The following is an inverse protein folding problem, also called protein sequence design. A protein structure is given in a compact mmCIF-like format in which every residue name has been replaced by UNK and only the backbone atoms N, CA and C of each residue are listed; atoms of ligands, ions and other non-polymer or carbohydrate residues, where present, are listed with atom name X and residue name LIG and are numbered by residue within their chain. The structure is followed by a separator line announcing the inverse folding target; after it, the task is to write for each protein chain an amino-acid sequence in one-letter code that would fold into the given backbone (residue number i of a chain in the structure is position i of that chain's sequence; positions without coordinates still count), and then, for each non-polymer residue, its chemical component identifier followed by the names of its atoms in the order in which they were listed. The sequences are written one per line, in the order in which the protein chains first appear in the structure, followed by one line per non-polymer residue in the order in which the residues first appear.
data_IF_080969572081
#
_entry.id   IF_080969572081
#
_cell.length_a   1.000
_cell.length_b   1.000
_cell.length_c   1.000
_cell.angle_alpha   90.00
_cell.angle_beta   90.00
_cell.angle_gamma   90.00
#
_symmetry.space_group_name_H-M   'P 1'
#
loop_
_entity.id
_entity.type
_entity.pdbx_description
1 polymer ?
#
# COMPACT_ATOMS: atom_id res chain seq x y z
N UNK A 1 27.13 -28.32 -32.13
CA UNK A 1 26.54 -27.82 -30.84
C UNK A 1 27.64 -27.68 -29.86
N UNK A 2 28.91 -27.81 -29.85
CA UNK A 2 30.17 -27.55 -29.04
C UNK A 2 30.32 -26.28 -29.23
N UNK A 3 30.85 -25.72 -30.17
CA UNK A 3 31.75 -24.51 -30.69
C UNK A 3 30.45 -23.40 -30.52
N UNK A 4 28.87 -23.44 -30.10
CA UNK A 4 27.61 -22.07 -30.43
C UNK A 4 27.89 -21.68 -29.18
N UNK A 5 27.80 -22.32 -27.90
CA UNK A 5 28.02 -21.61 -26.79
C UNK A 5 28.93 -20.81 -25.95
N UNK A 6 30.04 -20.85 -26.65
CA UNK A 6 31.40 -20.10 -26.77
C UNK A 6 31.52 -19.15 -27.60
N UNK A 7 30.53 -19.39 -28.65
CA UNK A 7 30.41 -18.33 -29.85
C UNK A 7 29.42 -17.27 -29.15
N UNK A 8 28.55 -17.40 -28.38
CA UNK A 8 27.20 -16.90 -28.07
C UNK A 8 28.45 -15.67 -26.71
N UNK A 9 28.81 -16.84 -25.78
CA UNK A 9 29.55 -16.15 -24.88
C UNK A 9 30.44 -14.94 -24.97
N UNK A 10 31.16 -15.21 -26.38
CA UNK A 10 32.06 -14.14 -27.25
C UNK A 10 31.47 -12.64 -27.94
N UNK A 11 30.16 -13.09 -27.92
CA UNK A 11 29.68 -12.08 -28.69
C UNK A 11 29.44 -11.01 -27.66
N UNK A 12 28.40 -11.83 -26.64
CA UNK A 12 28.54 -11.32 -25.84
C UNK A 12 29.22 -10.43 -24.84
N UNK A 13 30.58 -10.66 -24.89
CA UNK A 13 31.91 -9.92 -24.63
C UNK A 13 31.92 -10.44 -22.84
N UNK A 14 31.45 -12.41 -22.72
CA UNK A 14 32.01 -12.83 -21.44
C UNK A 14 30.63 -12.14 -20.75
N UNK A 15 29.29 -12.21 -21.25
CA UNK A 15 28.30 -11.93 -20.41
C UNK A 15 28.22 -13.11 -19.20
N UNK A 16 27.42 -12.98 -17.91
CA UNK A 16 26.82 -13.85 -17.43
C UNK A 16 25.79 -14.62 -18.25
N UNK A 17 25.91 -16.29 -17.68
CA UNK A 17 24.65 -17.26 -17.70
C UNK A 17 23.66 -16.73 -16.61
N UNK A 18 22.71 -16.58 -17.75
CA UNK A 18 21.07 -16.21 -17.28
C UNK A 18 20.90 -14.70 -17.54
N UNK A 19 21.78 -14.04 -18.20
CA UNK A 19 21.09 -12.61 -18.25
C UNK A 19 20.93 -12.32 -19.70
N UNK A 20 20.20 -11.35 -20.32
CA UNK A 20 20.07 -10.71 -21.44
C UNK A 20 18.50 -11.58 -21.99
N UNK A 21 17.81 -12.27 -21.84
CA UNK A 21 16.93 -13.27 -22.36
C UNK A 21 16.26 -12.56 -23.26
N UNK A 22 15.84 -11.63 -23.30
CA UNK A 22 15.46 -10.57 -23.85
C UNK A 22 15.99 -10.37 -25.67
N UNK A 23 17.22 -10.09 -25.38
CA UNK A 23 18.17 -10.00 -26.93
C UNK A 23 18.42 -11.17 -26.93
N UNK A 24 18.42 -12.14 -26.18
CA UNK A 24 19.16 -13.67 -26.46
C UNK A 24 18.19 -14.15 -27.41
N UNK A 25 16.88 -13.72 -27.10
CA UNK A 25 15.77 -14.70 -27.78
C UNK A 25 15.82 -13.91 -29.60
N UNK A 26 16.03 -12.43 -29.51
CA UNK A 26 16.18 -11.93 -30.58
C UNK A 26 17.60 -12.17 -31.39
N UNK A 27 18.28 -12.64 -30.76
CA UNK A 27 19.65 -13.05 -31.86
C UNK A 27 19.63 -14.42 -32.11
N UNK A 28 19.06 -15.38 -31.20
CA UNK A 28 18.85 -16.58 -31.70
C UNK A 28 17.99 -16.93 -33.21
N UNK A 29 16.91 -16.00 -32.97
CA UNK A 29 16.27 -15.87 -34.28
C UNK A 29 16.75 -15.33 -35.34
N UNK A 30 17.99 -14.50 -35.32
CA UNK A 30 18.37 -13.79 -36.24
C UNK A 30 19.31 -14.84 -36.38
N UNK A 31 20.09 -15.55 -35.78
CA UNK A 31 21.17 -16.54 -35.92
C UNK A 31 20.41 -17.97 -36.86
N UNK A 32 19.45 -18.37 -36.31
CA UNK A 32 18.28 -19.04 -37.21
C UNK A 32 17.72 -19.07 -38.34
N UNK A 33 17.94 -17.80 -38.49
CA UNK A 33 16.90 -17.37 -39.87
C UNK A 33 16.21 -17.74 -39.61
N UNK A 34 14.94 -17.45 -38.50
CA UNK A 34 13.52 -17.92 -38.30
C UNK A 34 12.29 -16.87 -38.17
N UNK A 35 11.69 -16.95 -38.86
CA UNK A 35 10.67 -16.05 -39.13
C UNK A 35 9.77 -15.54 -37.76
N UNK A 36 9.26 -16.60 -36.96
CA UNK A 36 8.93 -16.46 -35.46
C UNK A 36 9.76 -16.94 -34.19
N UNK A 37 9.79 -16.48 -33.34
CA UNK A 37 10.37 -16.97 -32.44
C UNK A 37 10.00 -18.53 -31.82
N UNK A 38 8.63 -18.42 -32.39
CA UNK A 38 7.77 -19.71 -31.65
C UNK A 38 8.93 -21.21 -32.35
N UNK A 39 9.69 -20.48 -33.55
CA UNK A 39 10.03 -21.81 -34.33
C UNK A 39 12.01 -21.99 -33.64
N UNK A 40 12.11 -21.09 -32.96
CA UNK A 40 12.97 -22.10 -31.95
C UNK A 40 12.97 -23.18 -31.02
N UNK A 41 13.80 -24.16 -31.53
CA UNK A 41 14.07 -25.48 -30.95
C UNK A 41 13.40 -25.56 -29.51
N UNK A 42 12.52 -26.29 -29.12
CA UNK A 42 12.20 -26.15 -27.69
C UNK A 42 13.52 -26.89 -26.41
N UNK A 43 14.03 -27.43 -27.00
CA UNK A 43 15.24 -27.89 -26.42
C UNK A 43 15.76 -26.43 -25.79
N UNK A 44 16.86 -25.49 -26.83
CA UNK A 44 17.25 -24.47 -26.44
C UNK A 44 16.22 -23.65 -25.74
N UNK A 45 15.39 -23.52 -25.80
CA UNK A 45 14.46 -22.89 -24.48
C UNK A 45 14.47 -23.52 -23.25
N UNK A 46 14.62 -25.00 -23.14
CA UNK A 46 14.41 -25.37 -21.92
C UNK A 46 16.01 -25.68 -21.26
N UNK A 47 17.04 -25.06 -22.36
CA UNK A 47 17.86 -25.43 -21.48
C UNK A 47 18.54 -24.01 -20.88
N UNK A 48 17.79 -22.63 -21.30
CA UNK A 48 18.44 -21.24 -21.02
C UNK A 48 17.37 -20.65 -20.20
N UNK A 49 16.08 -21.65 -20.51
CA UNK A 49 15.21 -21.51 -19.10
C UNK A 49 15.98 -21.87 -17.26
N UNK A 50 16.95 -23.65 -17.97
CA UNK A 50 17.33 -23.82 -16.65
C UNK A 50 18.48 -22.78 -16.07
N UNK A 51 18.95 -21.92 -16.76
CA UNK A 51 20.04 -21.26 -16.23
C UNK A 51 19.86 -19.42 -15.69
N UNK A 52 18.28 -19.19 -16.02
CA UNK A 52 17.72 -18.39 -15.46
C UNK A 52 17.88 -17.95 -13.74
N UNK A 53 17.59 -16.96 -13.03
CA UNK A 53 17.13 -16.77 -11.41
C UNK A 53 15.95 -17.44 -11.64
N UNK A 54 15.92 -18.67 -10.41
CA UNK A 54 14.87 -18.89 -9.87
C UNK A 54 14.38 -17.63 -8.80
N UNK A 55 12.51 -17.59 -9.42
CA UNK A 55 11.88 -16.56 -9.20
C UNK A 55 10.78 -17.24 -8.07
N UNK A 56 10.63 -16.04 -7.29
CA UNK A 56 9.15 -16.20 -6.01
C UNK A 56 8.15 -16.89 -7.38
N UNK A 57 7.54 -18.08 -6.73
CA UNK A 57 6.79 -18.99 -7.89
C UNK A 57 7.08 -18.85 -8.99
N UNK A 58 8.59 -18.93 -9.51
CA UNK A 58 8.71 -19.84 -10.66
C UNK A 58 8.18 -19.21 -11.58
N UNK A 59 8.53 -19.62 -13.11
CA UNK A 59 8.26 -19.28 -14.27
C UNK A 59 6.84 -19.96 -14.56
N UNK A 60 6.23 -19.09 -15.03
CA UNK A 60 4.37 -19.98 -15.29
C UNK A 60 4.45 -21.15 -16.30
N UNK A 61 3.40 -22.49 -16.17
CA UNK A 61 3.57 -23.03 -17.10
C UNK A 61 1.98 -23.06 -17.30
N UNK A 62 1.46 -24.37 -17.97
CA UNK A 62 -0.25 -24.77 -18.36
C UNK A 62 -0.92 -24.85 -16.94
N UNK A 63 0.16 -25.23 -16.17
CA UNK A 63 -0.89 -25.46 -14.21
C UNK A 63 -1.13 -23.94 -13.57
N UNK A 64 -0.60 -22.99 -13.99
CA UNK A 64 -0.60 -21.79 -13.74
C UNK A 64 -1.92 -21.08 -14.47
N UNK A 65 -2.54 -21.74 -15.57
CA UNK A 65 -4.03 -20.74 -15.95
C UNK A 65 -4.76 -20.13 -15.13
N UNK A 66 -5.64 -22.17 -14.49
CA UNK A 66 -6.39 -22.42 -14.11
C UNK A 66 -6.35 -21.14 -12.04
N UNK A 67 -5.35 -21.14 -11.14
CA UNK A 67 -5.28 -20.29 -10.29
C UNK A 67 -4.54 -18.85 -10.39
N UNK A 68 -4.19 -18.54 -11.90
CA UNK A 68 -4.01 -17.21 -12.15
C UNK A 68 -5.14 -16.81 -12.45
N UNK A 69 -6.17 -17.26 -13.04
CA UNK A 69 -8.08 -16.62 -13.94
C UNK A 69 -8.88 -17.16 -12.23
N UNK A 70 -8.79 -18.19 -11.33
CA UNK A 70 -9.62 -17.68 -9.95
C UNK A 70 -8.74 -16.39 -9.35
N UNK A 71 -7.55 -16.09 -9.26
CA UNK A 71 -7.08 -14.89 -8.57
C UNK A 71 -7.18 -13.70 -9.34
N UNK A 72 -7.53 -13.90 -10.70
CA UNK A 72 -7.61 -12.72 -11.39
C UNK A 72 -9.23 -12.38 -11.31
N UNK A 73 -10.20 -13.21 -11.51
CA UNK A 73 -11.10 -13.08 -10.68
C UNK A 73 -11.49 -12.12 -9.52
N UNK A 74 -11.15 -13.02 -8.59
CA UNK A 74 -11.34 -12.79 -7.06
C UNK A 74 -10.60 -11.08 -6.48
N UNK A 75 -9.97 -10.46 -7.38
CA UNK A 75 -9.24 -9.26 -7.02
C UNK A 75 -10.03 -8.36 -7.83
N UNK A 76 -10.46 -8.53 -9.04
CA UNK A 76 -11.33 -7.72 -9.95
C UNK A 76 -12.75 -7.51 -9.27
N UNK A 77 -13.01 -8.70 -8.24
CA UNK A 77 -14.88 -8.14 -7.47
C UNK A 77 -14.20 -7.00 -5.86
N UNK A 78 -12.93 -7.65 -5.76
CA UNK A 78 -12.52 -7.03 -4.52
C UNK A 78 -12.25 -5.81 -4.75
N UNK A 79 -11.35 -5.18 -6.26
CA UNK A 79 -11.53 -4.00 -6.91
C UNK A 79 -12.61 -3.21 -6.57
N UNK A 80 -13.64 -4.18 -7.24
CA UNK A 80 -15.38 -2.80 -7.64
C UNK A 80 -15.82 -2.63 -6.34
N UNK A 81 -15.59 -3.92 -4.97
CA UNK A 81 -16.08 -3.83 -3.72
C UNK A 81 -15.28 -2.66 -3.20
N UNK A 82 -14.18 -2.70 -2.62
CA UNK A 82 -13.54 -1.24 -2.49
C UNK A 82 -13.93 -0.13 -2.86
N UNK A 83 -13.92 -0.13 -4.38
CA UNK A 83 -14.27 1.33 -5.24
C UNK A 83 -15.67 1.50 -5.01
N UNK A 84 -16.70 0.88 -4.78
CA UNK A 84 -18.10 0.82 -4.36
C UNK A 84 -18.04 1.62 -2.95
N UNK A 85 -17.50 0.70 -2.53
CA UNK A 85 -17.44 0.96 -0.33
C UNK A 85 -16.79 2.91 -0.66
N UNK A 86 -15.97 3.12 -1.57
CA UNK A 86 -15.20 4.17 -1.61
C UNK A 86 -16.25 5.34 -2.02
N UNK A 87 -17.03 5.01 -3.54
CA UNK A 87 -17.96 5.99 -4.11
C UNK A 87 -18.99 6.28 -3.44
N UNK A 88 -19.53 5.36 -2.34
CA UNK A 88 -20.66 5.75 -1.92
C UNK A 88 -20.06 6.94 -0.35
N UNK A 89 -19.01 6.45 -0.12
CA UNK A 89 -18.90 7.36 1.10
C UNK A 89 -18.90 8.31 0.57
N UNK A 90 -17.69 8.81 -0.32
CA UNK A 90 -17.12 10.02 -1.10
C UNK A 90 -18.11 10.58 -0.72
N UNK A 91 -19.45 10.52 -1.83
CA UNK A 91 -21.00 11.18 -2.00
C UNK A 91 -21.79 11.70 -0.83
N UNK A 92 -20.87 10.41 0.86
CA UNK A 92 -21.53 11.03 1.44
C UNK A 92 -21.16 12.05 2.57
N UNK A 93 -19.76 12.25 1.90
CA UNK A 93 -19.29 13.52 2.96
C UNK A 93 -17.80 12.84 3.57
N UNK A 94 -18.08 11.42 3.50
CA UNK A 94 -16.82 10.38 4.75
C UNK A 94 -15.55 9.99 3.68
N UNK A 95 -14.31 11.36 3.60
CA UNK A 95 -13.40 10.83 2.40
C UNK A 95 -12.53 10.19 3.06
N UNK A 96 -12.88 8.78 2.74
CA UNK A 96 -11.97 7.96 3.35
C UNK A 96 -10.98 7.46 1.85
N UNK A 97 -9.72 8.11 1.47
CA UNK A 97 -8.46 8.14 0.57
C UNK A 97 -8.07 6.36 0.75
N UNK A 98 -8.10 6.13 1.68
CA UNK A 98 -7.07 4.39 1.97
C UNK A 98 -7.85 3.82 1.23
N UNK A 99 -9.51 3.55 1.21
CA UNK A 99 -9.79 2.85 0.11
C UNK A 99 -10.03 2.57 -1.17
N UNK A 100 -9.60 4.11 -1.32
CA UNK A 100 -9.10 3.79 -2.91
C UNK A 100 -7.54 3.33 -3.56
N UNK A 101 -6.96 3.60 -2.17
CA UNK A 101 -5.65 3.24 -2.04
C UNK A 101 -5.74 1.62 -2.38
N UNK A 102 -6.80 0.29 -1.95
CA UNK A 102 -7.31 -0.80 -1.29
C UNK A 102 -7.36 -1.23 -3.38
N UNK A 103 -8.16 -0.09 -3.20
CA UNK A 103 -8.80 -0.36 -5.23
C UNK A 103 -7.54 -0.54 -5.56
N UNK A 104 -6.97 0.46 -6.41
CA UNK A 104 -5.52 0.51 -6.81
C UNK A 104 -4.76 -0.76 -6.54
N UNK A 105 -4.23 -1.11 -5.52
CA UNK A 105 -3.55 -2.08 -4.76
C UNK A 105 -4.49 -3.51 -5.78
N UNK A 106 -5.61 -3.57 -5.43
CA UNK A 106 -5.98 -4.48 -6.02
C UNK A 106 -6.59 -4.87 -7.48
N UNK A 107 -5.88 -3.53 -8.27
CA UNK A 107 -5.95 -3.26 -9.46
C UNK A 107 -4.38 -4.24 -9.94
N UNK A 108 -3.36 -3.42 -9.00
CA UNK A 108 -1.87 -4.51 -9.50
C UNK A 108 -2.28 -5.76 -9.46
N UNK A 109 -3.33 -6.50 -8.26
CA UNK A 109 -2.90 -7.94 -8.25
C UNK A 109 -4.09 -8.23 -9.33
N UNK A 110 -4.95 -7.67 -9.66
CA UNK A 110 -5.60 -8.30 -11.10
C UNK A 110 -5.10 -8.37 -12.14
N UNK A 111 -3.93 -6.71 -12.50
CA UNK A 111 -3.10 -6.75 -14.28
C UNK A 111 -2.15 -8.07 -13.68
N UNK A 112 -1.36 -7.89 -12.32
CA UNK A 112 -0.39 -9.14 -11.82
C UNK A 112 -0.51 -10.30 -12.44
N UNK A 113 -2.02 -10.99 -12.42
CA UNK A 113 -2.38 -12.62 -12.40
C UNK A 113 -2.90 -12.35 -13.88
N UNK A 114 -3.17 -11.39 -14.42
CA UNK A 114 -3.76 -11.13 -15.89
C UNK A 114 -2.47 -11.28 -16.88
N UNK A 115 -1.26 -10.84 -16.63
CA UNK A 115 -0.27 -10.78 -16.97
C UNK A 115 1.03 -12.36 -17.36
N UNK A 116 0.50 -13.07 -15.97
CA UNK A 116 1.02 -14.34 -15.29
C UNK A 116 0.15 -15.32 -15.97
N UNK A 117 -1.13 -14.71 -16.20
CA UNK A 117 -1.93 -16.11 -16.83
C UNK A 117 -1.60 -15.85 -18.61
N UNK A 118 -1.25 -14.88 -19.10
CA UNK A 118 -0.85 -14.47 -20.41
C UNK A 118 0.56 -15.29 -20.52
N UNK A 119 1.44 -15.32 -19.87
CA UNK A 119 2.93 -15.70 -19.63
C UNK A 119 2.64 -17.41 -19.63
N UNK A 120 1.62 -18.30 -18.76
CA UNK A 120 1.48 -19.23 -18.97
C UNK A 120 1.25 -19.86 -20.05
N UNK A 121 0.81 -19.35 -20.76
CA UNK A 121 0.43 -19.63 -22.17
C UNK A 121 1.79 -19.76 -23.39
N UNK A 122 2.23 -18.91 -23.05
CA UNK A 122 3.33 -18.28 -23.82
C UNK A 122 4.53 -17.78 -23.43
N UNK A 123 5.64 -18.84 -22.67
CA UNK A 123 6.89 -17.89 -22.26
C UNK A 123 7.69 -17.20 -22.56
N UNK A 124 7.73 -16.92 -24.32
CA UNK A 124 8.48 -16.65 -24.96
C UNK A 124 7.78 -15.02 -24.91
N UNK A 125 7.22 -14.56 -24.58
CA UNK A 125 6.39 -13.27 -24.03
C UNK A 125 7.20 -12.41 -23.04
N UNK A 126 8.10 -12.43 -22.79
CA UNK A 126 9.05 -12.11 -21.87
C UNK A 126 8.71 -10.66 -20.91
N UNK A 127 8.47 -9.34 -22.08
CA UNK A 127 8.01 -8.19 -21.43
C UNK A 127 6.95 -8.70 -20.49
N UNK A 128 5.73 -9.18 -21.31
CA UNK A 128 4.04 -9.04 -20.33
C UNK A 128 4.94 -10.53 -19.20
N UNK A 129 5.95 -11.46 -18.94
CA UNK A 129 6.12 -11.70 -17.89
C UNK A 129 6.67 -10.97 -16.85
N UNK A 130 7.72 -9.64 -17.05
CA UNK A 130 8.29 -9.18 -16.27
C UNK A 130 7.65 -7.96 -15.76
N UNK A 131 6.67 -7.61 -16.49
CA UNK A 131 5.71 -6.45 -16.16
C UNK A 131 4.65 -7.25 -15.04
N UNK A 132 4.19 -8.36 -15.19
CA UNK A 132 3.94 -9.60 -14.42
C UNK A 132 4.22 -9.72 -12.87
N UNK A 133 5.32 -9.98 -13.03
CA UNK A 133 5.86 -10.39 -12.12
C UNK A 133 6.62 -8.74 -11.33
N UNK A 134 6.59 -7.80 -11.96
CA UNK A 134 6.75 -6.38 -11.07
C UNK A 134 5.63 -6.04 -10.66
N UNK A 135 4.32 -5.82 -11.15
CA UNK A 135 2.83 -5.90 -10.42
C UNK A 135 2.77 -6.89 -9.75
N UNK A 136 3.14 -7.87 -9.12
CA UNK A 136 2.99 -8.55 -8.30
C UNK A 136 3.92 -8.70 -6.94
N UNK A 137 4.84 -8.20 -7.34
CA UNK A 137 6.03 -7.81 -6.25
C UNK A 137 5.70 -6.34 -5.23
N UNK A 138 5.23 -5.40 -6.60
CA UNK A 138 4.84 -4.06 -5.75
C UNK A 138 3.48 -4.11 -4.89
N UNK A 139 2.53 -4.98 -5.04
CA UNK A 139 1.39 -5.29 -4.36
C UNK A 139 1.61 -5.56 -3.30
N UNK A 140 2.82 -6.18 -2.87
CA UNK A 140 2.94 -6.43 -1.24
C UNK A 140 3.55 -5.62 -0.69
N UNK A 141 3.97 -4.64 -1.40
CA UNK A 141 4.75 -3.47 -0.67
C UNK A 141 3.37 -2.24 -0.11
N UNK A 142 2.44 -2.17 -0.98
CA UNK A 142 1.50 -1.23 -0.64
C UNK A 142 0.58 -1.88 0.15
N UNK A 143 0.28 -3.05 0.31
CA UNK A 143 -0.72 -3.79 2.14
C UNK A 143 0.29 -3.66 2.93
N UNK A 144 1.53 -3.45 3.07
CA UNK A 144 2.26 -3.42 4.04
C UNK A 144 2.30 -1.28 4.74
N UNK A 145 2.42 -0.90 3.79
CA UNK A 145 2.07 0.54 3.63
C UNK A 145 0.97 1.13 4.43
N UNK A 146 -0.02 0.24 3.65
CA UNK A 146 -1.83 0.48 3.97
C UNK A 146 -2.19 0.09 5.85
N UNK A 147 -0.99 -1.14 6.13
CA UNK A 147 -1.31 -1.33 7.61
C UNK A 147 -0.25 -0.65 7.96
N UNK A 148 0.48 -0.05 7.98
CA UNK A 148 1.36 0.83 8.54
C UNK A 148 0.61 2.52 8.82
N UNK A 149 -0.07 2.37 7.52
CA UNK A 149 -1.29 3.98 8.05
C UNK A 149 -2.51 3.69 8.95
N UNK A 150 -2.69 2.97 8.83
CA UNK A 150 -3.57 1.89 9.99
C UNK A 150 -3.33 2.21 11.50
N UNK A 151 -2.39 1.46 11.56
CA UNK A 151 -1.14 1.39 12.35
C UNK A 151 -0.94 2.99 13.78
N UNK A 152 -0.27 3.65 12.37
CA UNK A 152 -0.59 5.20 12.92
C UNK A 152 -1.11 5.65 13.29
N UNK A 153 -2.78 5.37 13.07
CA UNK A 153 -3.90 6.11 13.45
C UNK A 153 -4.26 5.67 14.74
N UNK A 154 -4.18 4.48 14.94
CA UNK A 154 -4.30 3.96 16.32
C UNK A 154 -3.20 4.48 17.12
N UNK A 155 -1.70 4.19 17.02
CA UNK A 155 -0.96 5.24 17.65
C UNK A 155 -1.21 6.54 17.81
N UNK A 156 -1.82 7.70 16.93
CA UNK A 156 -2.48 8.66 16.90
C UNK A 156 -3.56 9.05 17.86
N UNK A 157 -4.69 8.03 17.80
CA UNK A 157 -5.48 7.73 18.89
C UNK A 157 -4.82 8.02 20.48
N UNK A 158 -4.03 6.95 20.34
CA UNK A 158 -3.43 6.36 21.82
C UNK A 158 -2.72 7.68 22.41
N UNK A 159 -2.07 8.44 21.32
CA UNK A 159 -1.03 9.48 21.66
C UNK A 159 -1.43 10.77 20.94
N UNK A 160 -2.51 11.81 21.15
CA UNK A 160 -2.96 12.67 19.87
C UNK A 160 -2.16 13.75 20.14
N UNK A 161 -1.46 14.15 21.30
CA UNK A 161 -0.49 15.37 21.17
C UNK A 161 0.89 14.89 20.39
N UNK A 162 1.38 13.69 20.71
CA UNK A 162 2.53 13.40 19.49
C UNK A 162 2.49 12.86 18.52
N UNK A 163 1.23 11.79 17.93
CA UNK A 163 0.64 11.66 16.75
C UNK A 163 0.04 12.59 15.85
N UNK A 164 -0.29 14.00 16.33
CA UNK A 164 -0.59 15.01 15.95
C UNK A 164 0.68 16.00 15.56
N UNK A 165 1.33 15.56 16.14
CA UNK A 165 2.82 16.18 16.10
C UNK A 165 3.76 16.20 14.39
N UNK A 166 4.46 17.78 13.66
CA UNK A 166 5.17 17.75 13.40
C UNK A 166 6.44 16.56 13.01
N UNK A 167 7.16 16.77 13.55
CA UNK A 167 7.99 15.34 13.84
C UNK A 167 7.69 13.76 13.35
N UNK A 168 6.30 13.65 14.41
CA UNK A 168 5.71 12.44 14.21
C UNK A 168 5.09 12.37 12.41
N UNK A 169 5.12 13.00 11.64
CA UNK A 169 4.49 12.63 10.52
C UNK A 169 5.73 13.27 9.65
N UNK A 170 6.54 14.27 10.01
CA UNK A 170 7.95 13.95 9.55
C UNK A 170 9.10 12.81 9.04
N UNK A 171 8.55 11.67 10.40
CA UNK A 171 9.85 10.87 10.47
C UNK A 171 8.65 9.89 9.62
N UNK A 172 7.54 9.63 9.53
CA UNK A 172 6.44 9.04 8.97
C UNK A 172 6.55 9.56 7.29
N UNK A 173 6.16 10.35 7.33
CA UNK A 173 6.69 10.39 5.27
C UNK A 173 8.22 10.12 4.78
N UNK A 174 9.14 10.43 5.38
CA UNK A 174 10.60 10.02 5.25
C UNK A 174 10.63 9.08 5.47
N UNK A 175 9.67 7.76 5.84
CA UNK A 175 9.85 6.44 5.97
C UNK A 175 9.33 6.34 4.76
N UNK A 176 8.29 6.73 4.43
CA UNK A 176 7.27 6.31 3.28
C UNK A 176 7.96 6.32 2.04
N UNK A 177 8.61 7.63 1.82
CA UNK A 177 9.53 7.91 0.71
C UNK A 177 11.38 7.18 1.01
N UNK A 178 11.75 6.49 1.85
CA UNK A 178 12.44 5.53 2.13
C UNK A 178 12.27 4.02 1.28
N UNK A 179 10.88 3.57 1.51
CA UNK A 179 10.33 2.28 1.01
C UNK A 179 10.14 2.67 -0.34
N UNK A 180 9.50 3.77 -0.97
CA UNK A 180 9.52 4.15 -2.92
C UNK A 180 10.91 3.85 -3.23
N UNK A 181 11.63 4.45 -2.56
CA UNK A 181 13.18 4.62 -2.80
C UNK A 181 13.73 2.88 -3.20
N UNK A 182 13.61 2.13 -2.49
CA UNK A 182 14.07 0.69 -1.91
C UNK A 182 13.37 -0.05 -2.92
N UNK A 183 11.80 0.00 -3.34
CA UNK A 183 10.93 -0.79 -4.75
C UNK A 183 11.83 0.08 -5.89
N UNK A 184 12.24 0.94 -5.98
CA UNK A 184 12.40 1.26 -6.82
C UNK A 184 13.72 0.55 -7.91
N UNK A 185 14.65 0.35 -6.98
CA UNK A 185 16.11 0.11 -6.76
C UNK A 185 15.20 -1.48 -6.77
N UNK A 186 14.95 -2.04 -6.35
CA UNK A 186 14.06 -3.63 -6.12
C UNK A 186 13.44 -3.83 -7.52
N UNK A 187 13.03 -2.71 -8.56
CA UNK A 187 12.63 -3.31 -9.53
C UNK A 187 13.69 -3.16 -10.79
N UNK A 188 14.17 -1.84 -10.68
CA UNK A 188 15.79 -1.81 -11.49
C UNK A 188 16.51 -3.11 -11.29
N UNK A 189 16.85 -3.59 -9.77
CA UNK A 189 17.73 -4.35 -10.32
C UNK A 189 17.18 -5.69 -10.52
N UNK A 190 15.65 -6.11 -10.08
CA UNK A 190 15.40 -7.23 -10.98
C UNK A 190 14.69 -7.78 -11.96
N UNK A 191 14.58 -6.13 -13.26
CA UNK A 191 14.42 -6.38 -14.12
C UNK A 191 15.65 -6.19 -14.97
N UNK A 192 16.72 -5.58 -14.98
CA UNK A 192 17.97 -5.16 -15.58
C UNK A 192 18.19 -6.49 -16.16
N UNK A 193 18.85 -7.68 -15.52
CA UNK A 193 19.49 -8.92 -15.76
C UNK A 193 18.45 -9.69 -16.83
N UNK A 194 17.18 -9.27 -16.94
CA UNK A 194 16.45 -10.19 -18.18
C UNK A 194 16.90 -9.13 -19.24
N UNK A 195 16.61 -8.06 -19.41
CA UNK A 195 16.89 -6.86 -20.69
C UNK A 195 17.95 -6.74 -21.42
N UNK A 196 19.24 -6.86 -20.35
CA UNK A 196 20.74 -6.79 -20.50
C UNK A 196 21.57 -8.01 -20.43
N UNK A 197 22.39 -8.07 -21.17
CA UNK A 197 23.79 -8.74 -20.95
C UNK A 197 24.92 -8.35 -20.24
N UNK A 198 24.96 -8.47 -18.91
CA UNK A 198 25.56 -7.94 -17.73
C UNK A 198 26.91 -9.09 -18.03
N UNK A 199 28.01 -8.09 -17.03
CA UNK A 199 29.43 -8.54 -16.95
C UNK A 199 28.71 -9.76 -15.46
N UNK A 200 29.63 -10.59 -14.84
CA UNK A 200 29.10 -11.46 -13.71
C UNK A 200 29.11 -10.00 -12.54
N UNK A 201 30.04 -9.86 -12.24
CA UNK A 201 30.03 -8.15 -11.29
C UNK A 201 28.80 -7.70 -11.19
N UNK A 202 28.72 -7.06 -12.32
CA UNK A 202 27.14 -6.18 -12.72
C UNK A 202 25.68 -7.49 -12.13
N UNK A 203 25.71 -8.39 -12.17
CA UNK A 203 25.39 -9.28 -12.46
C UNK A 203 24.72 -9.47 -10.54
N UNK A 204 25.65 -9.60 -9.95
CA UNK A 204 26.09 -10.42 -8.64
C UNK A 204 25.96 -8.37 -7.93
N UNK A 205 25.93 -8.03 -8.42
CA UNK A 205 25.13 -6.37 -7.93
C UNK A 205 24.08 -6.16 -7.64
N UNK A 206 23.49 -6.99 -8.98
CA UNK A 206 21.71 -6.66 -9.18
C UNK A 206 21.09 -7.74 -8.23
N UNK A 207 21.41 -9.06 -8.27
CA UNK A 207 21.34 -9.82 -7.35
C UNK A 207 21.17 -9.74 -5.35
N UNK A 208 22.54 -8.81 -5.26
CA UNK A 208 22.55 -8.11 -3.93
C UNK A 208 21.67 -7.15 -3.07
N UNK A 209 21.38 -6.09 -4.36
CA UNK A 209 20.17 -5.22 -4.51
C UNK A 209 18.93 -5.91 -3.68
N UNK A 210 19.02 -6.76 -5.02
CA UNK A 210 17.26 -7.70 -4.59
C UNK A 210 17.39 -8.24 -3.12
N UNK A 211 18.46 -9.47 -2.95
CA UNK A 211 19.13 -9.65 -1.65
C UNK A 211 18.56 -8.30 -0.11
N UNK A 212 19.47 -7.22 0.01
CA UNK A 212 18.76 -6.29 0.81
C UNK A 212 17.60 -5.25 0.83
N UNK A 213 17.08 -5.51 0.16
CA UNK A 213 15.62 -4.41 -0.25
C UNK A 213 14.88 -5.74 0.25
N UNK A 214 15.07 -7.18 -0.11
CA UNK A 214 14.26 -7.80 0.47
C UNK A 214 14.22 -8.02 2.16
N UNK A 215 15.19 -8.13 2.73
CA UNK A 215 15.37 -7.72 3.66
C UNK A 215 14.78 -6.46 4.31
N UNK A 216 14.74 -5.15 3.58
CA UNK A 216 14.29 -4.54 4.44
C UNK A 216 12.49 -4.28 4.08
N UNK A 217 12.18 -4.86 2.98
CA UNK A 217 10.61 -5.36 2.70
C UNK A 217 10.04 -6.07 3.93
N UNK A 218 10.70 -6.91 4.11
CA UNK A 218 10.57 -8.00 5.47
C UNK A 218 10.25 -7.47 6.80
N UNK A 219 11.40 -6.58 6.90
CA UNK A 219 11.58 -5.52 8.02
C UNK A 219 10.53 -3.99 8.11
N UNK A 220 10.18 -4.10 6.72
CA UNK A 220 8.96 -2.63 6.67
C UNK A 220 7.88 -3.31 7.26
N UNK A 221 7.45 -5.02 6.36
CA UNK A 221 5.90 -4.81 6.93
C UNK A 221 5.82 -5.10 8.31
N UNK A 222 7.27 -5.24 9.18
CA UNK A 222 6.43 -5.88 10.64
C UNK A 222 6.12 -4.10 11.69
N UNK A 223 6.66 -3.03 10.81
CA UNK A 223 6.34 -1.71 11.87
C UNK A 223 5.22 -1.40 11.77
N UNK A 224 4.39 -1.90 11.22
CA UNK A 224 2.55 -1.64 11.88
C UNK A 224 2.46 -2.36 13.26
N UNK A 225 2.80 -3.68 13.12
CA UNK A 225 2.58 -4.34 14.55
C UNK A 225 3.54 -3.60 15.09
N UNK A 226 4.82 -3.33 15.34
CA UNK A 226 5.94 -2.57 16.11
C UNK A 226 4.90 -1.52 16.95
N UNK A 227 4.49 -0.49 15.68
CA UNK A 227 4.08 0.85 16.08
C UNK A 227 2.79 0.64 16.89
N UNK A 228 1.67 -0.41 16.78
CA UNK A 228 0.53 -0.77 17.84
C UNK A 228 1.25 -1.45 18.92
N UNK A 229 2.05 -1.75 19.16
CA UNK A 229 3.01 -2.46 20.07
C UNK A 229 3.28 -1.09 21.47
N UNK A 230 4.17 -0.18 20.80
CA UNK A 230 4.25 1.09 21.18
C UNK A 230 3.53 2.05 21.36
N UNK A 231 2.43 1.86 20.80
CA UNK A 231 1.01 2.11 21.14
C UNK A 231 0.57 2.30 22.83
N UNK A 232 0.36 0.65 22.70
CA UNK A 232 0.30 0.24 24.28
C UNK A 232 1.31 0.43 25.06
N UNK A 233 2.65 0.16 24.95
CA UNK A 233 3.74 0.21 25.71
C UNK A 233 4.30 1.35 26.21
N UNK A 234 3.91 2.85 25.54
CA UNK A 234 4.23 3.59 25.60
C UNK A 234 3.06 4.36 26.69
N UNK A 235 2.69 4.83 27.80
CA UNK A 235 1.56 5.14 28.97
C UNK A 235 1.45 6.95 28.07
N UNK A 236 0.46 7.06 28.24
CA UNK A 236 -0.44 8.17 27.71
C UNK A 236 0.16 9.40 28.43
N UNK A 237 0.91 10.50 27.98
CA UNK A 237 1.20 11.76 28.44
C UNK A 237 -0.07 12.15 29.65
N UNK A 238 0.52 13.19 30.51
CA UNK A 238 -1.18 13.82 31.24
C UNK A 238 -1.35 15.19 30.08
N UNK A 239 -0.83 15.38 29.40
CA UNK A 239 -0.49 16.58 28.23
C UNK A 239 -1.88 15.89 26.97
N UNK A 240 -1.74 14.21 27.12
CA UNK A 240 -2.74 13.45 26.20
C UNK A 240 -4.22 13.29 26.62
N UNK A 241 -3.44 13.36 28.14
CA UNK A 241 -5.65 13.39 28.48
C UNK A 241 -6.11 14.87 28.09
N UNK A 242 -5.80 15.99 28.74
CA UNK A 242 -5.43 16.99 28.91
C UNK A 242 -5.85 17.87 27.17
N UNK A 243 -6.06 17.38 26.37
CA UNK A 243 -5.98 17.82 25.26
C UNK A 243 -7.30 18.07 24.57
N UNK A 244 -8.02 18.79 23.75
CA UNK A 244 -9.00 18.58 23.29
C UNK A 244 -8.77 17.90 22.18
N UNK A 245 -9.60 16.69 21.68
CA UNK A 245 -9.49 15.75 20.44
C UNK A 245 -11.00 16.03 20.26
N UNK A 246 -10.90 15.71 18.84
CA UNK A 246 -11.91 16.35 17.55
C UNK A 246 -12.08 14.41 17.42
N UNK A 247 -13.18 13.59 17.31
CA UNK A 247 -13.33 12.54 16.94
C UNK A 247 -14.95 12.23 15.84
N UNK A 248 -14.71 11.57 15.19
CA UNK A 248 -16.09 10.95 14.03
C UNK A 248 -17.21 10.40 14.78
N UNK A 249 -17.71 11.08 15.68
CA UNK A 249 -18.95 10.86 16.70
C UNK A 249 -20.27 10.87 16.09
N UNK A 250 -20.69 10.78 14.65
CA UNK A 250 -21.46 10.72 13.79
C UNK A 250 -21.04 9.27 13.23
N UNK A 251 -20.02 8.89 13.59
CA UNK A 251 -20.50 7.34 13.05
C UNK A 251 -20.59 6.38 14.08
N UNK A 252 -22.03 5.68 13.82
CA UNK A 252 -23.09 4.98 15.06
C UNK A 252 -22.43 3.33 14.81
N UNK A 253 -21.97 3.00 14.07
CA UNK A 253 -21.76 0.93 13.79
C UNK A 253 -20.79 0.92 12.33
N UNK A 254 -20.59 -0.29 13.25
CA UNK A 254 -19.33 -0.74 12.10
C UNK A 254 -19.93 -1.67 11.24
N UNK A 255 -21.10 -2.26 11.07
CA UNK A 255 -21.57 -3.50 10.39
C UNK A 255 -21.24 -3.17 8.81
N UNK A 256 -21.21 -4.21 8.34
CA UNK A 256 -20.37 -3.80 6.66
C UNK A 256 -21.56 -3.10 5.83
N UNK A 257 -22.80 -3.30 6.40
CA UNK A 257 -24.25 -3.03 5.89
C UNK A 257 -24.43 -0.69 6.04
N UNK A 258 -23.60 -0.29 7.22
CA UNK A 258 -23.76 0.78 7.42
C UNK A 258 -23.19 1.92 6.75
N UNK A 259 -23.62 2.52 6.73
CA UNK A 259 -23.77 3.84 5.96
C UNK A 259 -23.77 4.96 6.30
N UNK A 260 -22.82 5.96 6.84
CA UNK A 260 -22.87 7.64 7.23
C UNK A 260 -24.06 8.38 6.98
N UNK A 261 -24.85 9.16 7.39
CA UNK A 261 -26.14 9.71 6.83
C UNK A 261 -25.00 11.12 5.94
N UNK A 262 -25.91 11.44 5.07
CA UNK A 262 -24.99 12.64 4.07
C UNK A 262 -25.25 13.98 4.72
N UNK A 263 -23.58 14.33 4.87
CA UNK A 263 -23.45 15.80 5.39
C UNK A 263 -23.06 15.38 7.04
N UNK A 264 -23.13 14.57 7.62
CA UNK A 264 -23.23 14.32 8.84
C UNK A 264 -22.29 14.76 9.26
N UNK A 265 -21.03 14.60 8.93
CA UNK A 265 -19.02 15.57 8.81
C UNK A 265 -19.58 17.06 9.29
N UNK A 266 -20.24 17.59 8.49
CA UNK A 266 -19.91 18.99 8.28
C UNK A 266 -21.14 19.55 9.74
N UNK A 267 -22.16 18.64 9.74
CA UNK A 267 -22.89 19.04 10.96
C UNK A 267 -22.28 19.39 12.03
N UNK A 268 -22.01 17.80 12.30
CA UNK A 268 -20.90 17.62 13.30
C UNK A 268 -19.87 18.32 13.58
N UNK A 269 -18.80 18.99 12.91
CA UNK A 269 -17.88 19.98 12.79
C UNK A 269 -18.18 21.18 13.20
N UNK A 270 -19.57 21.94 12.84
CA UNK A 270 -20.03 23.15 12.55
C UNK A 270 -20.49 23.23 14.57
N UNK A 271 -21.14 22.35 15.04
CA UNK A 271 -21.34 21.90 16.60
C UNK A 271 -19.98 21.81 17.39
N UNK A 272 -19.08 21.10 16.79
CA UNK A 272 -17.67 20.74 17.55
C UNK A 272 -16.73 22.63 17.78
N UNK A 273 -17.35 23.14 16.52
CA UNK A 273 -16.61 24.57 16.26
C UNK A 273 -17.68 25.72 17.64
N UNK A 274 -18.64 25.30 17.41
CA UNK A 274 -19.71 26.32 17.78
C UNK A 274 -19.56 26.14 19.56
N UNK A 275 -19.07 24.69 19.83
CA UNK A 275 -19.11 24.71 21.24
C UNK A 275 -17.96 24.94 22.13
N UNK A 276 -16.47 24.67 21.17
CA UNK A 276 -15.69 24.98 21.60
C UNK A 276 -14.93 26.40 21.25
N UNK A 277 -15.33 27.48 20.20
CA UNK A 277 -15.10 28.66 20.16
C UNK A 277 -14.32 29.56 21.05
N UNK A 278 -14.51 29.03 22.23
CA UNK A 278 -13.98 29.94 23.08
C UNK A 278 -12.75 29.05 23.74
N UNK A 279 -12.71 27.90 23.34
CA UNK A 279 -11.40 26.85 23.97
C UNK A 279 -9.77 27.62 23.15
N UNK A 280 -8.97 27.63 24.20
CA UNK A 280 -7.93 28.25 23.34
C UNK A 280 -7.10 27.58 22.50
N UNK A 281 -7.27 25.93 22.90
CA UNK A 281 -6.81 24.49 23.16
C UNK A 281 -6.77 24.56 21.27
N UNK A 282 -5.94 23.66 20.66
CA UNK A 282 -5.82 23.48 19.29
C UNK A 282 -6.44 21.85 19.31
N UNK A 283 -7.97 21.67 18.75
CA UNK A 283 -8.04 20.26 18.56
C UNK A 283 -7.28 19.24 17.89
N UNK A 284 -6.92 18.45 18.87
CA UNK A 284 -6.09 17.18 17.99
C UNK A 284 -7.07 16.17 17.65
N UNK A 285 -6.89 15.80 16.18
CA UNK A 285 -7.79 15.12 15.45
C UNK A 285 -7.14 13.09 15.68
N UNK A 286 -7.98 12.55 16.30
CA UNK A 286 -8.34 11.31 16.30
C UNK A 286 -9.46 10.31 15.65
N UNK A 287 -9.17 9.06 15.37
CA UNK A 287 -10.35 8.01 15.60
C UNK A 287 -10.92 8.01 16.30
N UNK A 288 -12.55 7.19 15.91
CA UNK A 288 -13.18 6.91 17.04
C UNK A 288 -12.73 6.00 18.08
N UNK A 289 -12.97 6.55 19.93
CA UNK A 289 -12.68 5.25 20.70
C UNK A 289 -13.65 3.97 20.80
N UNK A 290 -12.78 3.09 20.62
CA UNK A 290 -13.02 1.67 20.78
C UNK A 290 -14.64 1.45 21.28
N UNK A 291 -15.20 1.98 21.97
CA UNK A 291 -16.90 2.10 22.80
C UNK A 291 -17.49 2.38 21.49
N UNK A 292 -17.87 2.05 20.63
CA UNK A 292 -19.42 1.80 19.84
C UNK A 292 -20.60 1.93 21.24
N UNK A 293 -20.95 3.10 21.56
CA UNK A 293 -21.62 2.85 22.83
C UNK A 293 -22.25 5.05 22.89
N UNK A 294 -23.09 4.99 22.18
CA UNK A 294 -24.32 5.93 22.79
C UNK A 294 -24.18 6.78 22.35
N UNK A 295 -22.96 7.96 22.12
CA UNK A 295 -23.10 9.10 21.84
C UNK A 295 -23.28 9.26 20.51
N UNK A 296 -24.63 9.81 19.80
CA UNK A 296 -24.79 10.94 19.20
C UNK A 296 -25.00 12.17 20.08
N UNK A 297 -25.06 12.58 20.88
CA UNK A 297 -24.59 14.11 21.20
C UNK A 297 -23.38 14.44 21.66
N UNK A 298 -22.79 15.65 20.98
CA UNK A 298 -21.73 16.05 21.66
C UNK A 298 -21.62 15.81 23.47
N UNK A 299 -22.37 16.19 23.76
CA UNK A 299 -22.73 16.16 25.02
C UNK A 299 -22.26 14.76 25.77
N UNK A 300 -22.42 13.71 25.37
CA UNK A 300 -22.51 12.42 25.98
C UNK A 300 -20.92 12.13 26.01
N UNK A 301 -21.07 12.79 24.81
CA UNK A 301 -19.58 12.42 24.09
C UNK A 301 -18.11 13.33 25.24
N UNK A 302 -18.62 14.41 25.46
CA UNK A 302 -17.54 15.28 26.46
C UNK A 302 -17.89 14.67 27.78
N UNK A 303 -19.12 14.54 28.16
CA UNK A 303 -19.31 13.55 29.53
C UNK A 303 -18.50 12.33 29.48
N UNK A 304 -18.21 11.70 28.32
CA UNK A 304 -17.47 10.81 28.96
C UNK A 304 -15.68 10.52 29.11
N UNK A 305 -15.26 11.72 29.16
CA UNK A 305 -14.44 12.21 30.12
C UNK A 305 -12.95 11.13 29.65
N UNK A 306 -12.02 10.87 30.48
CA UNK A 306 -11.11 9.76 30.23
C UNK A 306 -11.21 8.47 29.94
N UNK A 307 -12.69 7.94 29.60
CA UNK A 307 -13.27 7.14 29.56
C UNK A 307 -12.69 6.76 27.73
N UNK A 308 -12.62 7.74 27.39
CA UNK A 308 -12.51 8.19 25.92
C UNK A 308 -11.62 7.10 25.55
N UNK A 309 -10.19 7.46 25.84
CA UNK A 309 -8.95 7.21 25.63
C UNK A 309 -8.74 5.24 26.66
N UNK A 310 -9.78 5.01 27.25
CA UNK A 310 -9.93 3.53 28.06
C UNK A 310 -10.37 2.42 27.01
N UNK A 311 -11.22 2.80 25.75
CA UNK A 311 -12.17 2.12 25.02
C UNK A 311 -11.00 1.31 23.85
N UNK A 312 -11.18 -0.20 23.94
CA UNK A 312 -10.70 -1.00 23.62
C UNK A 312 -10.37 -0.90 22.12
N UNK A 313 -9.71 -1.13 21.30
CA UNK A 313 -9.62 -1.18 20.01
C UNK A 313 -9.66 -2.43 19.19
N UNK A 314 -10.01 -3.77 20.11
CA UNK A 314 -9.78 -4.81 19.95
C UNK A 314 -9.54 -5.09 18.64
N UNK A 315 -10.63 -5.31 18.36
CA UNK A 315 -10.82 -5.48 16.62
C UNK A 315 -10.30 -4.58 15.28
N UNK A 316 -10.06 -3.62 15.67
CA UNK A 316 -9.12 -3.08 14.96
C UNK A 316 -7.27 -3.69 14.87
N UNK A 317 -7.39 -3.45 16.16
CA UNK A 317 -6.12 -4.24 16.41
C UNK A 317 -5.96 -5.42 15.67
N UNK A 318 -6.80 -6.67 16.10
CA UNK A 318 -7.02 -8.02 15.79
C UNK A 318 -6.78 -8.20 13.39
N UNK A 319 -7.37 -6.99 13.00
CA UNK A 319 -7.65 -6.61 11.87
C UNK A 319 -5.84 -6.22 11.48
N UNK A 320 -5.35 -5.20 11.50
CA UNK A 320 -3.63 -5.32 12.03
C UNK A 320 -2.91 -6.12 11.83
N UNK A 321 -2.95 -6.87 13.18
CA UNK A 321 -2.59 -7.64 13.44
C UNK A 321 -2.09 -8.74 12.37
N UNK A 322 -3.48 -9.69 12.47
CA UNK A 322 -3.57 -10.46 11.40
C UNK A 322 -3.35 -10.26 10.12
N UNK A 323 -3.46 -9.24 9.40
CA UNK A 323 -3.08 -8.61 8.10
C UNK A 323 -1.87 -8.51 7.97
N UNK A 324 -1.12 -8.02 9.09
CA UNK A 324 -0.17 -8.10 9.13
C UNK A 324 0.99 -9.32 9.34
N UNK A 325 0.42 -10.04 9.70
CA UNK A 325 1.27 -11.19 9.81
C UNK A 325 1.31 -12.17 8.87
N UNK A 326 0.34 -12.29 8.14
CA UNK A 326 -0.09 -12.85 6.55
C UNK A 326 0.89 -11.75 5.64
N UNK A 327 1.67 -10.58 5.82
CA UNK A 327 2.04 -9.89 4.44
C UNK A 327 3.04 -10.25 5.19
N UNK A 328 3.50 -10.19 6.66
CA UNK A 328 5.25 -10.66 6.46
C UNK A 328 5.87 -12.18 6.62
N UNK A 329 4.80 -13.00 6.70
CA UNK A 329 4.65 -14.69 6.61
C UNK A 329 5.58 -14.78 4.88
N UNK A 330 4.64 -13.46 4.01
CA UNK A 330 4.42 -13.60 2.37
C UNK A 330 6.14 -13.01 1.88
N UNK A 331 6.57 -11.47 2.53
CA UNK A 331 8.22 -10.88 2.45
C UNK A 331 9.05 -11.70 2.97
N UNK A 332 8.74 -12.24 4.06
CA UNK A 332 10.33 -13.45 4.79
C UNK A 332 9.88 -14.94 3.54
N UNK A 333 9.07 -15.05 3.15
CA UNK A 333 9.24 -16.56 2.28
C UNK A 333 10.06 -16.04 1.14
N UNK A 334 9.57 -14.64 0.54
CA UNK A 334 10.34 -13.82 -0.42
C UNK A 334 11.67 -13.81 -0.36
N UNK A 335 12.06 -13.07 0.58
CA UNK A 335 13.40 -13.24 1.38
C UNK A 335 14.12 -14.28 1.34
N UNK A 336 13.85 -15.66 2.29
CA UNK A 336 14.55 -16.35 2.02
C UNK A 336 14.70 -17.28 0.41
N UNK A 337 14.06 -17.12 -0.57
CA UNK A 337 13.69 -17.46 -1.76
C UNK A 337 14.96 -16.48 -2.07
N UNK A 338 15.39 -15.57 -2.19
CA UNK A 338 16.45 -14.45 -2.79
C UNK A 338 17.70 -14.51 -2.34
N UNK A 339 17.79 -14.97 -0.85
CA UNK A 339 18.89 -15.86 -0.52
C UNK A 339 19.36 -17.09 -0.76
N UNK A 340 18.32 -17.94 -1.08
CA UNK A 340 18.95 -19.13 -1.37
C UNK A 340 19.37 -18.86 -3.18
N UNK A 341 19.27 -18.02 -3.49
CA UNK A 341 20.65 -17.30 -5.05
C UNK A 341 20.38 -18.37 -5.74
N UNK A 342 19.62 -19.12 -6.24
CA UNK A 342 19.54 -20.55 -7.09
C UNK A 342 19.06 -19.98 -8.94
N UNK A 343 19.32 -21.19 -9.58
CA UNK A 343 18.71 -20.90 -10.59
C UNK A 343 17.26 -22.25 -11.03
N UNK A 344 16.75 -21.92 -12.18
CA UNK A 344 15.63 -22.54 -12.37
C UNK A 344 15.93 -23.97 -12.22
N UNK A 345 16.95 -24.50 -12.78
CA UNK A 345 17.13 -25.96 -12.65
C UNK A 345 17.39 -26.69 -11.05
N UNK A 346 17.62 -25.46 -10.51
CA UNK A 346 18.00 -26.17 -9.15
C UNK A 346 17.39 -25.73 -8.53
N UNK A 347 16.18 -25.17 -8.53
CA UNK A 347 15.27 -24.42 -7.79
C UNK A 347 14.65 -25.29 -6.55
N UNK A 348 14.27 -24.98 -5.25
CA UNK A 348 13.74 -25.35 -4.21
C UNK A 348 11.87 -25.34 -4.48
N UNK A 349 11.49 -26.57 -3.13
CA UNK A 349 10.16 -25.97 -3.07
C UNK A 349 9.78 -24.77 -2.75
N UNK A 350 10.69 -24.06 -1.90
CA UNK A 350 10.15 -22.34 -2.03
C UNK A 350 9.69 -21.78 -2.56
N UNK A 351 10.08 -21.82 -4.34
CA UNK A 351 10.56 -20.95 -5.29
C UNK A 351 8.89 -21.96 -6.16
N UNK A 352 8.28 -23.07 -5.64
CA UNK A 352 6.82 -23.40 -6.75
C UNK A 352 6.12 -22.35 -6.69
N UNK A 353 5.52 -22.47 -8.02
CA UNK A 353 3.99 -21.56 -8.26
C UNK A 353 3.35 -21.69 -6.97
N UNK A 354 2.95 -23.10 -6.40
CA UNK A 354 1.66 -23.03 -4.85
C UNK A 354 2.29 -22.43 -3.40
N UNK A 355 3.12 -21.65 -3.51
CA UNK A 355 3.93 -20.93 -2.84
C UNK A 355 3.30 -19.79 -2.63
N UNK A 356 3.55 -18.94 -3.83
CA UNK A 356 3.05 -17.93 -4.38
C UNK A 356 1.82 -18.13 -4.23
N UNK A 357 0.70 -18.57 -4.83
CA UNK A 357 -0.26 -18.43 -4.81
C UNK A 357 -1.03 -18.31 -3.48
N UNK A 358 -0.72 -19.33 -2.63
CA UNK A 358 -1.01 -19.12 -0.93
C UNK A 358 -0.61 -17.49 -0.45
N UNK A 359 0.47 -17.35 -0.89
CA UNK A 359 0.94 -16.04 0.07
C UNK A 359 0.26 -14.64 -0.87
N UNK A 360 0.28 -14.54 -2.19
CA UNK A 360 0.70 -13.15 -2.91
C UNK A 360 -0.93 -13.51 -3.20
N UNK A 361 -1.90 -14.59 -3.22
CA UNK A 361 -3.22 -15.01 -3.88
C UNK A 361 -4.28 -15.06 -2.79
N UNK A 362 -4.28 -15.87 -1.74
CA UNK A 362 -5.18 -16.46 -0.43
C UNK A 362 -4.96 -15.78 0.59
N UNK A 363 -3.76 -15.55 0.94
CA UNK A 363 -3.73 -14.31 2.37
C UNK A 363 -3.45 -12.93 2.07
N UNK A 364 -3.17 -12.44 1.04
CA UNK A 364 -3.87 -10.96 0.52
C UNK A 364 -5.31 -10.85 0.32
N UNK A 365 -6.15 -12.16 -0.54
CA UNK A 365 -7.51 -12.50 -0.52
C UNK A 365 -8.16 -11.99 0.67
N UNK A 366 -7.55 -12.70 2.54
CA UNK A 366 -7.96 -12.83 3.11
C UNK A 366 -7.94 -11.55 4.21
N UNK A 367 -6.86 -10.77 3.32
CA UNK A 367 -6.49 -9.63 4.42
C UNK A 367 -7.25 -8.14 3.87
N UNK A 368 -7.71 -8.61 2.33
CA UNK A 368 -8.89 -7.58 1.63
C UNK A 368 -10.23 -7.70 2.42
N UNK A 369 -11.07 -8.85 2.55
CA UNK A 369 -11.95 -9.52 3.20
C UNK A 369 -12.26 -8.83 4.53
N UNK A 370 -11.03 -8.66 5.05
CA UNK A 370 -10.74 -8.34 6.86
C UNK A 370 -11.31 -7.05 6.59
N UNK A 371 -10.45 -6.34 5.95
CA UNK A 371 -10.79 -4.87 5.22
C UNK A 371 -11.71 -4.20 4.85
N UNK A 372 -12.37 -5.25 4.08
CA UNK A 372 -14.10 -4.29 3.98
C UNK A 372 -15.30 -4.98 4.55
N UNK A 373 -14.65 -6.39 5.47
CA UNK A 373 -15.92 -6.90 6.12
C UNK A 373 -15.99 -5.82 8.24
N UNK A 374 -14.58 -5.69 7.87
CA UNK A 374 -14.17 -4.98 9.05
C UNK A 374 -14.53 -3.68 9.42
N UNK A 375 -14.43 -2.95 7.78
CA UNK A 375 -15.41 -1.54 7.94
C UNK A 375 -14.33 -0.42 8.25
N UNK A 376 -12.74 -0.87 7.68
CA UNK A 376 -11.71 -0.21 8.04
C UNK A 376 -11.66 1.20 7.86
N UNK A 377 -12.59 1.78 6.27
CA UNK A 377 -12.74 2.60 6.43
C UNK A 377 -13.27 3.41 7.14
N UNK A 378 -14.78 2.66 8.11
CA UNK A 378 -15.55 3.79 9.53
C UNK A 378 -14.49 3.81 10.69
N UNK A 379 -13.57 2.49 10.87
CA UNK A 379 -12.87 2.15 12.26
C UNK A 379 -11.93 3.34 12.16
N UNK A 380 -10.99 3.48 11.27
CA UNK A 380 -9.80 4.35 11.10
C UNK A 380 -10.45 5.64 10.31
N UNK A 381 -11.33 6.22 10.32
CA UNK A 381 -11.49 7.24 9.66
C UNK A 381 -10.64 7.97 10.97
N UNK A 382 -10.57 9.34 10.22
CA UNK A 382 -9.91 10.51 11.16
C UNK A 382 -10.57 11.93 9.82
N UNK A 383 -11.12 12.51 10.29
CA UNK A 383 -11.69 13.93 10.31
C UNK A 383 -10.35 14.74 9.46
N UNK A 384 -10.83 15.85 8.65
CA UNK A 384 -10.12 16.64 8.59
C UNK A 384 -10.12 17.84 9.14
N UNK A 385 -8.51 18.66 9.28
CA UNK A 385 -8.44 19.86 9.85
C UNK A 385 -9.15 21.17 9.44
N UNK A 386 -10.19 21.50 10.62
CA UNK A 386 -10.48 22.65 11.06
C UNK A 386 -9.85 24.17 10.11
N UNK A 387 -10.01 24.50 8.93
CA UNK A 387 -9.97 25.82 8.44
C UNK A 387 -9.23 26.82 9.37
N UNK A 388 -8.07 27.50 9.12
CA UNK A 388 -7.50 28.42 10.58
C UNK A 388 -8.43 29.64 10.36
N UNK A 389 -9.39 29.88 11.76
CA UNK A 389 -10.11 30.90 12.11
C UNK A 389 -10.96 30.53 12.49
N UNK A 390 -11.81 29.09 11.89
CA UNK A 390 -13.15 28.22 12.38
C UNK A 390 -13.50 27.70 13.44
N UNK A 391 -12.60 27.91 14.75
CA UNK A 391 -13.27 27.82 15.60
C UNK A 391 -12.99 29.32 16.41
N UNK A 392 -13.14 30.70 15.76
CA UNK A 392 -13.18 31.75 16.14
C UNK A 392 -14.58 32.05 16.66
N UNK A 393 -15.24 33.20 17.77
CA UNK A 393 -16.33 33.15 18.40
C UNK A 393 -16.89 33.83 16.51
N UNK A 394 -18.21 33.54 16.66
CA UNK A 394 -19.14 33.85 15.84
C UNK A 394 -19.45 35.53 15.70
N UNK A 395 -18.98 36.10 16.53
CA UNK A 395 -19.03 37.78 16.19
C UNK A 395 -17.63 38.31 16.07
N UNK A 396 -16.63 37.52 15.60
CA UNK A 396 -15.62 38.14 14.50
C UNK A 396 -15.37 37.71 13.20
N UNK A 397 -16.59 36.54 12.58
CA UNK A 397 -16.37 36.27 11.17
C UNK A 397 -17.69 37.02 10.50
N UNK A 398 -18.17 38.23 11.57
CA UNK A 398 -18.86 38.84 11.12
C UNK A 398 -18.76 40.51 10.73
N UNK A 399 -17.32 40.79 11.24
CA UNK A 399 -16.40 42.08 11.62
C UNK A 399 -15.22 41.65 10.16
N UNK A 400 -15.09 40.68 10.07
CA UNK A 400 -13.53 40.79 8.82
C UNK A 400 -14.31 40.54 7.80
N UNK A 401 -15.28 39.98 7.19
CA UNK A 401 -16.12 39.97 5.91
C UNK A 401 -16.91 41.73 5.67
N UNK A 402 -17.46 42.26 6.72
CA UNK A 402 -17.71 43.58 6.66
C UNK A 402 -16.21 44.49 6.39
N UNK A 403 -15.30 44.29 6.95
CA UNK A 403 -13.68 45.51 7.08
C UNK A 403 -13.41 44.95 5.25
N UNK A 404 -13.77 43.49 5.05
CA UNK A 404 -13.02 43.35 3.35
C UNK A 404 -14.01 43.93 2.25
N UNK A 405 -15.23 43.96 2.54
CA UNK A 405 -16.22 44.94 1.49
C UNK A 405 -15.75 46.45 1.89
N UNK A 406 -15.39 47.39 2.94
CA UNK A 406 -15.86 48.12 3.04
C UNK A 406 -13.97 49.02 2.86
N UNK A 407 -13.24 48.14 2.74
CA UNK A 407 -11.59 48.54 1.90
C UNK A 407 -11.88 48.37 0.66
N UNK A 408 -12.08 47.13 0.45
CA UNK A 408 -12.39 47.58 -1.72
C UNK A 408 -13.32 48.71 -1.96
N UNK A 409 -14.41 49.13 -1.13
CA UNK A 409 -15.07 49.58 -1.76
C UNK A 409 -14.32 51.20 -1.45
N UNK A 410 -13.25 51.28 -0.58
CA UNK A 410 -12.93 53.06 -0.66
C UNK A 410 -11.30 52.98 -1.24
N UNK A 411 -11.09 51.65 -1.64
CA UNK A 411 -9.83 51.51 -2.87
C UNK A 411 -10.32 52.29 -4.12
N UNK A 412 -11.69 51.99 -4.41
CA UNK A 412 -12.16 52.20 -5.83
C UNK A 412 -12.69 53.37 -5.96
N UNK A 413 -13.07 53.95 -4.99
CA UNK A 413 -13.55 55.74 -5.22
C UNK A 413 -12.13 56.41 -5.24
N UNK A 414 -10.92 56.11 -5.10
CA UNK A 414 -9.94 57.15 -5.22
C UNK A 414 -8.58 56.92 -6.06
N UNK A 415 -9.64 56.79 -7.19
CA UNK A 415 -8.82 56.03 -8.52
C UNK A 415 -9.43 57.05 -10.05
N UNK A 416 -10.31 57.79 -9.42
CA UNK A 416 -11.01 59.09 -10.77
C UNK A 416 -10.86 59.93 -10.88
N UNK A 417 -10.19 60.82 -10.02
CA UNK A 417 -9.32 61.87 -9.46
C UNK A 417 -7.74 62.20 -9.80
N UNK A 418 -7.39 61.95 -10.78
CA UNK A 418 -6.01 62.76 -11.25
C UNK A 418 -5.57 62.56 -12.57
#
# INVERSE_FOLDING_TARGET
MSTLAPLIKKLTNGAADGTGIVKLVGLTQNMLKLKDPHDIPSVLIKMVEGEQQAQFGSYPDHKDIAPSAVFLAIFAVLFLAHTTVFAINYRRGHKFFLSLGFAFYCTLRWLGFALRLTWAKDLLKLHIGITGTVLTILATVFIASFNLVLAQRIFTWRHPVFGNSKLFWTLMYTLYSIVVAVVAMTIVAGTVPYLYFLSRSHYDMCRNVVKVTSILITLYSLLAIILVVAAYAIPAHQKDKDALVFQPFWIKSFKPTYFVQKGADKECEDQFAAKFANDPREPKRTMLGGSLGKSAELEEFLGSGDAKFSANHNVSILIIATTTILVFVGALMRCIAMFEDKTYATQNNIHKPVVMYVVWGAFETIANILYLVGRVDLRFYRPDSFKRGAIAPVDTVSNEVVEDKDEKSRSMNSSEDV
#
